data_IF_388219913579
#
_entry.id   IF_388219913579
#
_cell.length_a   1.000
_cell.length_b   1.000
_cell.length_c   1.000
_cell.angle_alpha   90.00
_cell.angle_beta   90.00
_cell.angle_gamma   90.00
#
_symmetry.space_group_name_H-M   'P 1'
#
loop_
_entity.id
_entity.type
_entity.pdbx_description
1 polymer ?
#
# COMPACT_ATOMS: atom_id res chain seq x y z
N UNK A 1 34.57 -10.26 -7.76
CA UNK A 1 33.52 -9.26 -8.32
C UNK A 1 31.74 -9.94 -7.58
N UNK A 2 32.06 -9.01 -6.58
CA UNK A 2 30.79 -9.02 -5.90
C UNK A 2 29.35 -9.70 -6.76
N UNK A 3 28.39 -10.50 -6.14
CA UNK A 3 27.01 -10.15 -6.62
C UNK A 3 26.74 -10.16 -5.86
N UNK A 4 25.46 -8.95 -6.30
CA UNK A 4 24.76 -7.83 -5.32
C UNK A 4 23.67 -8.95 -5.29
N UNK A 5 23.79 -9.08 -3.85
CA UNK A 5 22.00 -9.82 -3.26
C UNK A 5 21.39 -8.93 -3.72
N UNK A 6 20.27 -8.85 -4.71
CA UNK A 6 19.09 -8.62 -4.60
C UNK A 6 18.06 -9.19 -4.27
N UNK A 7 17.85 -8.85 -3.00
CA UNK A 7 16.47 -9.37 -2.09
C UNK A 7 15.22 -8.82 -3.35
N UNK A 8 15.32 -9.90 -3.95
CA UNK A 8 14.03 -9.93 -5.00
C UNK A 8 12.79 -9.80 -3.80
N UNK A 9 12.24 -8.49 -4.15
CA UNK A 9 10.96 -8.37 -3.49
C UNK A 9 9.97 -8.93 -3.81
N UNK A 10 9.19 -9.93 -2.73
CA UNK A 10 8.37 -11.06 -2.81
C UNK A 10 7.38 -10.69 -4.02
N UNK A 11 6.75 -11.19 -5.00
CA UNK A 11 5.79 -10.37 -6.07
C UNK A 11 4.66 -10.19 -5.55
N UNK A 12 4.44 -8.83 -6.11
CA UNK A 12 3.49 -7.96 -6.29
C UNK A 12 1.96 -8.97 -6.05
N UNK A 13 0.87 -9.17 -5.24
CA UNK A 13 -0.54 -10.20 -5.46
C UNK A 13 -1.56 -8.88 -5.71
N UNK A 14 -2.18 -9.43 -6.87
CA UNK A 14 -3.93 -8.68 -7.55
C UNK A 14 -4.69 -9.90 -7.27
N UNK A 15 -5.44 -9.47 -6.50
CA UNK A 15 -6.95 -10.48 -6.92
C UNK A 15 -7.99 -9.45 -7.75
N UNK A 16 -8.87 -10.43 -8.67
CA UNK A 16 -9.73 -9.45 -9.69
C UNK A 16 -10.64 -10.53 -9.57
N UNK A 17 -11.68 -9.74 -9.02
CA UNK A 17 -13.01 -10.60 -8.71
C UNK A 17 -13.75 -9.77 -9.66
N UNK A 18 -14.44 -11.02 -10.98
CA UNK A 18 -15.38 -10.64 -11.54
C UNK A 18 -17.28 -10.92 -11.15
N UNK A 19 -17.46 -9.70 -10.61
CA UNK A 19 -19.10 -10.12 -10.35
C UNK A 19 -19.93 -9.72 -11.88
N UNK A 20 -20.21 -10.75 -12.07
CA UNK A 20 -20.62 -10.48 -13.75
C UNK A 20 -22.36 -10.92 -13.67
N UNK A 21 -23.05 -10.20 -14.34
CA UNK A 21 -24.25 -10.48 -14.91
C UNK A 21 -24.69 -11.62 -15.89
N UNK A 22 -25.00 -12.77 -15.82
CA UNK A 22 -24.92 -13.86 -16.80
C UNK A 22 -26.40 -14.21 -17.53
N UNK A 23 -27.08 -13.19 -17.71
CA UNK A 23 -28.35 -13.47 -18.46
C UNK A 23 -28.14 -12.93 -19.94
N UNK A 24 -29.10 -13.55 -20.76
CA UNK A 24 -29.20 -13.36 -22.50
C UNK A 24 -28.59 -12.64 -23.01
N UNK A 25 -29.14 -11.12 -22.58
CA UNK A 25 -28.83 -9.84 -22.84
C UNK A 25 -27.11 -10.23 -22.82
N UNK A 26 -26.79 -10.09 -21.70
CA UNK A 26 -24.97 -9.67 -21.68
C UNK A 26 -24.14 -10.85 -22.54
N UNK A 27 -24.72 -11.44 -23.92
CA UNK A 27 -23.63 -12.48 -23.74
C UNK A 27 -22.77 -12.10 -25.19
N UNK A 28 -22.96 -10.76 -25.26
CA UNK A 28 -22.05 -9.92 -26.66
C UNK A 28 -20.86 -9.26 -25.62
N UNK A 29 -20.97 -8.93 -24.36
CA UNK A 29 -20.31 -8.25 -23.90
C UNK A 29 -19.45 -9.43 -22.66
N UNK A 30 -20.29 -10.80 -22.09
CA UNK A 30 -19.03 -11.39 -21.87
C UNK A 30 -18.26 -12.27 -23.08
N UNK A 31 -18.65 -12.40 -24.06
CA UNK A 31 -18.02 -12.75 -25.24
C UNK A 31 -16.85 -12.46 -25.60
N UNK A 32 -16.91 -10.66 -25.54
CA UNK A 32 -15.48 -9.47 -25.84
C UNK A 32 -15.09 -9.82 -24.52
N UNK A 33 -15.18 -10.27 -23.66
CA UNK A 33 -14.19 -10.34 -22.11
C UNK A 33 -13.46 -11.70 -22.06
N UNK A 34 -14.05 -12.25 -22.80
CA UNK A 34 -13.61 -13.90 -22.92
C UNK A 34 -12.56 -13.68 -24.44
N UNK A 35 -12.90 -13.01 -24.81
CA UNK A 35 -11.71 -13.00 -26.31
C UNK A 35 -11.07 -11.85 -25.78
N UNK A 36 -10.69 -11.49 -25.27
CA UNK A 36 -9.96 -9.97 -24.95
C UNK A 36 -9.04 -10.71 -23.56
N UNK A 37 -9.43 -11.47 -22.72
CA UNK A 37 -8.99 -11.58 -21.31
C UNK A 37 -7.30 -11.92 -21.32
N UNK A 38 -6.80 -12.87 -22.17
CA UNK A 38 -5.39 -13.14 -22.12
C UNK A 38 -4.62 -11.82 -22.63
N UNK A 39 -4.87 -11.26 -23.62
CA UNK A 39 -4.21 -9.95 -23.93
C UNK A 39 -4.46 -8.65 -22.81
N UNK A 40 -5.08 -8.75 -22.23
CA UNK A 40 -5.19 -7.99 -20.85
C UNK A 40 -4.32 -8.31 -19.87
N UNK A 41 -4.31 -9.67 -19.75
CA UNK A 41 -3.34 -10.02 -18.67
C UNK A 41 -1.91 -9.70 -18.78
N UNK A 42 -1.66 -10.04 -20.14
CA UNK A 42 -0.37 -10.13 -21.32
C UNK A 42 -0.14 -8.63 -21.08
N UNK A 43 -0.98 -7.68 -21.45
CA UNK A 43 -0.45 -6.31 -21.20
C UNK A 43 -0.13 -5.99 -19.45
N UNK A 44 -1.31 -6.48 -19.10
CA UNK A 44 -0.75 -5.60 -17.28
C UNK A 44 0.27 -6.13 -17.07
N UNK A 45 0.99 -7.44 -16.87
CA UNK A 45 1.74 -7.87 -16.68
C UNK A 45 3.04 -7.57 -17.30
N UNK A 46 3.08 -7.33 -18.67
CA UNK A 46 4.10 -6.59 -19.07
C UNK A 46 4.25 -5.00 -18.73
N UNK A 47 3.37 -4.27 -18.38
CA UNK A 47 3.44 -3.09 -17.55
C UNK A 47 3.93 -3.01 -15.92
N UNK A 48 3.82 -3.79 -15.41
CA UNK A 48 3.69 -4.44 -14.11
C UNK A 48 4.62 -5.49 -13.64
N UNK A 49 5.39 -5.15 -13.37
CA UNK A 49 6.81 -6.36 -13.46
C UNK A 49 6.75 -6.76 -12.09
N UNK A 50 6.77 -8.06 -11.75
CA UNK A 50 7.08 -8.98 -10.28
C UNK A 50 5.13 -8.84 -9.90
N UNK A 51 4.54 -9.03 -10.89
CA UNK A 51 2.65 -8.89 -10.52
C UNK A 51 2.00 -10.32 -10.54
N UNK A 52 2.13 -11.14 -9.59
CA UNK A 52 0.79 -12.07 -9.83
C UNK A 52 -0.75 -11.37 -9.62
N UNK A 53 -0.98 -12.44 -10.32
CA UNK A 53 -2.73 -12.19 -11.04
C UNK A 53 -3.45 -12.96 -10.65
N UNK A 54 -4.02 -13.07 -9.84
CA UNK A 54 -5.54 -13.65 -9.77
C UNK A 54 -7.16 -13.47 -10.26
N UNK A 55 -7.94 -14.23 -10.60
CA UNK A 55 -9.28 -13.91 -11.72
C UNK A 55 -9.89 -15.37 -10.66
N UNK A 56 -11.25 -14.27 -9.70
CA UNK A 56 -12.29 -14.86 -8.89
C UNK A 56 -13.21 -14.53 -10.14
N UNK A 57 -14.35 -15.63 -10.43
CA UNK A 57 -15.41 -15.17 -11.25
C UNK A 57 -16.93 -15.32 -10.20
N UNK A 58 -17.84 -14.52 -10.04
CA UNK A 58 -19.31 -14.70 -9.36
C UNK A 58 -19.91 -14.51 -10.10
N UNK A 59 -20.44 -15.18 -11.24
CA UNK A 59 -21.77 -14.56 -11.77
C UNK A 59 -23.14 -14.72 -10.94
N UNK A 60 -24.20 -13.72 -11.40
CA UNK A 60 -25.42 -13.72 -10.67
C UNK A 60 -26.57 -13.46 -12.19
N UNK A 61 -27.55 -14.16 -11.85
CA UNK A 61 -29.09 -13.89 -12.30
C UNK A 61 -30.22 -13.47 -11.98
N UNK A 62 -31.12 -14.07 -11.97
CA UNK A 62 -32.39 -13.99 -11.09
C UNK A 62 -32.56 -14.87 -10.10
N UNK A 63 -33.75 -14.31 -9.04
CA UNK A 63 -34.09 -15.43 -8.22
C UNK A 63 -35.48 -15.70 -8.30
N UNK A 64 -35.81 -17.32 -8.20
CA UNK A 64 -36.84 -18.18 -8.52
C UNK A 64 -38.38 -17.42 -7.92
N UNK A 65 -39.17 -17.45 -9.05
CA UNK A 65 -39.36 -17.88 -9.80
C UNK A 65 -39.16 -17.95 -11.65
N UNK A 66 -38.35 -16.32 -10.88
CA UNK A 66 -37.63 -15.89 -12.27
C UNK A 66 -37.15 -17.00 -12.99
N UNK A 67 -35.92 -16.97 -12.26
CA UNK A 67 -34.73 -18.16 -12.74
C UNK A 67 -35.04 -19.45 -12.01
N UNK A 68 -35.41 -20.06 -12.46
CA UNK A 68 -34.80 -21.29 -11.67
C UNK A 68 -33.36 -22.29 -11.88
N UNK A 69 -32.66 -21.43 -12.38
CA UNK A 69 -31.03 -22.24 -12.76
C UNK A 69 -30.16 -22.20 -11.51
N UNK A 70 -30.14 -20.68 -10.94
CA UNK A 70 -29.11 -20.35 -10.19
C UNK A 70 -29.12 -18.81 -10.10
N UNK A 71 -29.13 -18.54 -8.78
CA UNK A 71 -28.99 -16.84 -8.17
C UNK A 71 -28.04 -16.59 -8.56
N UNK A 72 -26.43 -17.45 -8.11
CA UNK A 72 -25.22 -17.19 -8.21
C UNK A 72 -24.44 -18.55 -8.39
N UNK A 73 -23.15 -18.12 -8.77
CA UNK A 73 -22.62 -19.17 -8.71
C UNK A 73 -20.69 -18.60 -8.61
N UNK A 74 -20.16 -19.17 -7.35
CA UNK A 74 -18.90 -19.23 -7.87
C UNK A 74 -17.64 -19.94 -8.13
N UNK A 75 -17.09 -18.88 -8.71
CA UNK A 75 -15.53 -19.32 -9.25
C UNK A 75 -14.60 -18.86 -8.16
N UNK A 76 -13.82 -19.86 -7.54
CA UNK A 76 -12.69 -19.22 -6.52
C UNK A 76 -11.81 -18.98 -7.52
N UNK A 77 -10.98 -17.67 -6.92
CA UNK A 77 -9.43 -16.88 -7.31
C UNK A 77 -8.52 -18.24 -8.05
N UNK A 78 -7.94 -17.75 -9.54
CA UNK A 78 -7.07 -18.79 -9.66
C UNK A 78 -5.94 -17.78 -10.63
N UNK A 79 -4.74 -17.87 -10.47
CA UNK A 79 -3.47 -17.63 -10.89
C UNK A 79 -3.10 -18.02 -12.14
N UNK A 80 -4.39 -19.35 -12.84
CA UNK A 80 -4.06 -19.33 -14.82
C UNK A 80 -5.11 -18.65 -15.60
N UNK A 81 -4.96 -17.10 -16.12
CA UNK A 81 -5.22 -16.85 -16.68
C UNK A 81 -6.24 -17.29 -17.72
N UNK A 82 -5.27 -18.68 -18.25
CA UNK A 82 -6.33 -19.69 -19.23
C UNK A 82 -7.43 -20.12 -18.77
N UNK A 83 -7.15 -20.96 -17.17
CA UNK A 83 -8.63 -21.27 -16.74
C UNK A 83 -9.60 -20.60 -16.23
N UNK A 84 -9.40 -19.15 -16.11
CA UNK A 84 -10.29 -18.18 -15.77
C UNK A 84 -11.14 -17.91 -16.99
N UNK A 85 -10.28 -18.00 -18.13
CA UNK A 85 -10.95 -17.27 -19.48
C UNK A 85 -11.92 -18.39 -20.04
N UNK A 86 -11.66 -20.09 -19.65
CA UNK A 86 -12.04 -20.93 -19.88
C UNK A 86 -13.44 -21.16 -18.93
N UNK A 87 -13.17 -20.52 -17.83
CA UNK A 87 -14.59 -20.67 -16.87
C UNK A 87 -15.71 -19.11 -17.67
N UNK A 88 -14.99 -18.70 -17.99
CA UNK A 88 -16.10 -17.21 -18.70
C UNK A 88 -16.61 -17.65 -20.05
N UNK A 89 -15.77 -18.66 -20.29
CA UNK A 89 -16.13 -18.98 -21.63
C UNK A 89 -17.39 -20.14 -21.52
N UNK A 90 -17.34 -20.57 -20.19
CA UNK A 90 -18.17 -21.56 -19.65
C UNK A 90 -19.88 -21.15 -19.13
N UNK A 91 -19.64 -19.94 -18.90
CA UNK A 91 -21.21 -19.21 -18.79
C UNK A 91 -21.96 -19.01 -19.81
N UNK A 92 -22.85 -19.55 -19.54
CA UNK A 92 -24.60 -19.46 -20.74
C UNK A 92 -25.22 -18.97 -20.34
N UNK A 93 -25.04 -17.65 -20.80
CA UNK A 93 -26.44 -16.89 -20.96
C UNK A 93 -27.88 -17.41 -21.40
N UNK A 94 -28.85 -17.07 -20.07
CA UNK A 94 -29.92 -17.36 -20.15
C UNK A 94 -30.96 -16.52 -20.02
N UNK A 95 -32.51 -16.46 -20.03
CA UNK A 95 -33.33 -15.82 -20.05
C UNK A 95 -33.41 -15.40 -18.43
N UNK A 96 -33.62 -14.26 -18.29
CA UNK A 96 -33.74 -13.76 -16.62
C UNK A 96 -34.91 -13.87 -15.55
N UNK A 97 -36.05 -13.27 -16.87
CA UNK A 97 -37.44 -13.55 -16.31
C UNK A 97 -37.79 -11.89 -16.43
N UNK A 98 -37.87 -11.52 -15.22
CA UNK A 98 -37.89 -9.82 -15.34
C UNK A 98 -36.63 -9.05 -15.39
N UNK A 99 -36.79 -7.85 -15.33
CA UNK A 99 -35.49 -7.13 -15.96
C UNK A 99 -34.71 -6.85 -14.85
N UNK A 100 -34.84 -6.19 -13.47
CA UNK A 100 -34.08 -6.46 -12.06
C UNK A 100 -33.19 -7.62 -12.39
N UNK A 101 -32.34 -7.54 -11.68
CA UNK A 101 -31.28 -9.13 -11.28
C UNK A 101 -30.97 -8.81 -9.58
N UNK A 102 -29.98 -10.58 -9.66
CA UNK A 102 -29.53 -10.41 -7.98
C UNK A 102 -28.13 -10.18 -8.10
N UNK A 103 -27.79 -8.64 -7.96
CA UNK A 103 -26.78 -8.01 -7.95
C UNK A 103 -25.63 -7.46 -6.56
N UNK A 104 -27.14 -7.87 -5.34
CA UNK A 104 -27.01 -8.16 -4.07
C UNK A 104 -26.00 -9.29 -3.63
N UNK A 105 -26.79 -10.17 -4.36
CA UNK A 105 -26.32 -11.68 -4.17
C UNK A 105 -24.66 -11.78 -4.62
N UNK A 106 -25.04 -11.37 -5.58
CA UNK A 106 -23.55 -11.46 -6.45
C UNK A 106 -22.77 -10.73 -5.60
N UNK A 107 -22.57 -9.62 -5.17
CA UNK A 107 -21.92 -8.61 -4.69
C UNK A 107 -21.33 -9.45 -3.31
N UNK A 108 -22.54 -10.16 -2.13
CA UNK A 108 -22.23 -11.19 -1.08
C UNK A 108 -21.61 -11.75 -1.47
N UNK A 109 -22.07 -12.77 -2.36
CA UNK A 109 -20.95 -13.77 -2.64
C UNK A 109 -19.28 -13.73 -2.83
N UNK A 110 -19.01 -12.63 -3.86
CA UNK A 110 -18.01 -12.36 -3.82
C UNK A 110 -17.26 -11.84 -2.78
N UNK A 111 -18.09 -11.08 -1.56
CA UNK A 111 -17.59 -10.66 -0.72
C UNK A 111 -17.07 -12.01 0.37
N UNK A 112 -17.88 -13.01 0.82
CA UNK A 112 -18.20 -13.85 1.76
C UNK A 112 -17.15 -15.21 0.93
N UNK A 113 -17.45 -16.13 -0.27
CA UNK A 113 -17.10 -16.78 -0.71
C UNK A 113 -15.96 -16.89 -1.74
N UNK A 114 -15.70 -15.76 -1.99
CA UNK A 114 -13.82 -15.56 -2.60
C UNK A 114 -12.51 -16.13 -2.19
N UNK A 115 -12.25 -16.68 -1.81
CA UNK A 115 -10.52 -16.61 -1.30
C UNK A 115 -9.71 -15.32 -1.17
N UNK A 116 -10.38 -14.30 -0.85
CA UNK A 116 -9.21 -12.97 -1.19
C UNK A 116 -8.10 -13.58 -0.45
N UNK A 117 -6.74 -12.97 -0.91
CA UNK A 117 -5.41 -13.22 -0.31
C UNK A 117 -5.10 -11.78 0.78
N UNK A 118 -5.22 -11.46 1.78
CA UNK A 118 -4.59 -10.57 2.84
C UNK A 118 -4.02 -9.78 1.78
N UNK A 119 -2.84 -9.87 1.56
CA UNK A 119 -1.22 -9.10 0.90
C UNK A 119 -1.57 -8.86 0.21
N UNK A 120 -2.73 -9.19 -0.83
CA UNK A 120 -3.07 -8.67 -2.50
C UNK A 120 -3.88 -7.47 -2.48
N UNK A 121 -3.81 -6.52 -3.88
CA UNK A 121 -4.71 -5.95 -4.27
C UNK A 121 -5.50 -6.17 -4.74
N UNK A 122 -6.81 -5.54 -4.04
CA UNK A 122 -8.43 -6.44 -4.52
C UNK A 122 -8.94 -5.42 -5.26
N UNK A 123 -9.38 -6.29 -6.40
CA UNK A 123 -10.35 -5.15 -7.49
C UNK A 123 -11.56 -6.03 -7.65
N UNK A 124 -12.67 -4.99 -7.09
CA UNK A 124 -14.27 -6.24 -7.42
C UNK A 124 -14.59 -5.10 -9.09
N UNK A 125 -14.90 -6.11 -10.20
CA UNK A 125 -15.24 -5.54 -11.44
C UNK A 125 -16.66 -6.08 -11.35
N UNK A 126 -17.80 -5.22 -10.86
CA UNK A 126 -19.22 -5.16 -11.39
C UNK A 126 -19.39 -5.23 -12.66
N UNK A 127 -20.18 -5.73 -13.38
CA UNK A 127 -20.59 -5.87 -14.85
C UNK A 127 -21.66 -6.24 -14.71
N UNK A 128 -23.02 -5.51 -15.49
CA UNK A 128 -24.54 -5.99 -15.91
C UNK A 128 -24.92 -4.90 -16.83
N UNK A 129 -26.43 -4.92 -17.09
CA UNK A 129 -26.82 -4.34 -17.77
C UNK A 129 -28.36 -3.94 -17.49
N UNK A 130 -28.72 -5.20 -16.64
CA UNK A 130 -30.13 -4.56 -15.54
C UNK A 130 -29.54 -4.16 -13.79
N UNK A 131 -30.46 -2.99 -13.57
CA UNK A 131 -30.59 -2.51 -11.98
C UNK A 131 -30.37 -4.01 -11.30
N UNK A 132 -30.07 -3.17 -9.92
CA UNK A 132 -30.40 -4.62 -8.93
C UNK A 132 -32.41 -4.24 -8.36
N UNK A 133 -32.96 -5.54 -8.02
CA UNK A 133 -34.37 -5.55 -7.49
C UNK A 133 -34.28 -4.30 -6.48
N UNK A 134 -35.38 -4.09 -6.14
CA UNK A 134 -36.13 -3.12 -5.15
C UNK A 134 -35.83 -1.40 -5.61
N UNK A 135 -37.04 -1.27 -5.18
CA UNK A 135 -37.64 0.12 -5.37
C UNK A 135 -36.65 1.54 -5.04
N UNK A 136 -35.74 1.05 -4.26
CA UNK A 136 -34.12 2.16 -3.74
C UNK A 136 -33.38 2.06 -4.96
N UNK A 137 -33.76 1.35 -5.63
CA UNK A 137 -32.91 1.45 -7.57
C UNK A 137 -32.97 1.18 -8.54
N UNK A 138 -34.49 0.69 -8.77
CA UNK A 138 -34.81 0.67 -9.76
C UNK A 138 -36.36 1.12 -9.91
N UNK A 139 -37.08 2.20 -10.89
CA UNK A 139 -38.88 2.09 -10.44
C UNK A 139 -39.44 0.94 -12.34
N UNK A 140 -39.00 0.17 -12.61
CA UNK A 140 -39.38 -0.79 -13.12
C UNK A 140 -40.36 -1.25 -13.18
N UNK A 141 -41.63 -1.48 -13.34
CA UNK A 141 -42.80 -2.08 -12.91
C UNK A 141 -43.27 -3.29 -13.30
N UNK A 142 -42.34 -4.34 -13.99
CA UNK A 142 -41.84 -5.17 -14.19
C UNK A 142 -40.99 -6.16 -12.81
N UNK A 143 -40.40 -5.02 -11.39
CA UNK A 143 -39.74 -5.80 -11.17
C UNK A 143 -40.64 -6.76 -9.99
N UNK A 144 -40.43 -7.82 -9.69
CA UNK A 144 -40.76 -8.99 -9.21
C UNK A 144 -40.63 -8.54 -7.79
N UNK A 145 -39.14 -8.29 -7.66
CA UNK A 145 -38.75 -8.46 -6.54
C UNK A 145 -38.78 -6.46 -5.64
N UNK A 146 -39.69 -5.96 -5.47
CA UNK A 146 -39.67 -4.61 -5.34
C UNK A 146 -39.36 -4.30 -4.15
N UNK A 147 -39.67 -4.85 -3.35
CA UNK A 147 -38.75 -4.77 -1.69
C UNK A 147 -36.96 -4.90 -1.64
N UNK A 148 -36.61 -5.43 -2.33
CA UNK A 148 -35.25 -5.71 -2.86
C UNK A 148 -34.81 -7.42 -2.98
N UNK A 149 -33.41 -7.47 -2.37
CA UNK A 149 -33.40 -9.05 -2.32
C UNK A 149 -33.86 -9.83 -1.51
N UNK A 150 -34.69 -11.01 -1.74
CA UNK A 150 -35.38 -11.50 -0.70
C UNK A 150 -34.49 -12.40 0.38
N UNK A 151 -33.03 -12.56 -0.01
CA UNK A 151 -31.94 -13.10 1.54
C UNK A 151 -32.12 -11.69 1.81
N UNK A 152 -32.04 -10.23 1.90
CA UNK A 152 -32.41 -8.89 2.66
C UNK A 152 -30.71 -8.59 2.21
N UNK A 153 -30.18 -8.80 1.22
CA UNK A 153 -28.96 -8.21 1.01
C UNK A 153 -28.79 -6.88 -0.21
N UNK A 154 -28.10 -5.72 0.35
CA UNK A 154 -28.21 -4.84 -0.25
C UNK A 154 -26.63 -4.38 -1.13
N UNK A 155 -27.10 -3.93 -2.27
CA UNK A 155 -25.56 -4.11 -2.86
C UNK A 155 -24.65 -3.02 -2.62
N UNK A 156 -25.30 -1.63 -1.98
CA UNK A 156 -24.52 -0.75 -1.59
C UNK A 156 -23.92 -0.75 -0.37
N UNK A 157 -24.99 -1.74 1.00
CA UNK A 157 -24.08 -2.16 2.17
C UNK A 157 -22.87 -3.08 2.26
N UNK A 158 -23.30 -3.87 1.04
CA UNK A 158 -22.09 -5.28 0.79
C UNK A 158 -21.09 -4.47 0.21
N UNK A 159 -21.04 -3.20 -0.64
CA UNK A 159 -20.12 -2.77 -1.30
C UNK A 159 -19.34 -2.18 -0.05
N UNK A 160 -19.91 -1.70 1.07
CA UNK A 160 -19.41 -1.00 2.14
C UNK A 160 -18.65 -1.75 3.02
N UNK A 161 -19.57 -3.20 3.71
CA UNK A 161 -18.91 -4.08 4.37
C UNK A 161 -17.72 -4.89 3.45
N UNK A 162 -17.48 -5.08 2.11
CA UNK A 162 -16.35 -4.67 1.79
C UNK A 162 -15.50 -4.01 1.97
N UNK A 163 -15.23 -2.42 1.70
CA UNK A 163 -14.51 -0.97 2.42
C UNK A 163 -13.91 -1.26 3.57
N UNK A 164 -14.92 -1.83 4.68
CA UNK A 164 -14.59 -2.30 6.05
C UNK A 164 -13.82 -3.57 6.35
N UNK A 165 -14.33 -4.12 5.68
CA UNK A 165 -13.02 -5.70 5.48
C UNK A 165 -11.98 -5.43 5.27
N UNK A 166 -11.51 -4.84 3.69
CA UNK A 166 -10.51 -5.19 2.94
C UNK A 166 -9.49 -3.62 2.87
N UNK A 167 -10.42 -2.42 3.47
CA UNK A 167 -9.91 -1.39 3.53
C UNK A 167 -9.68 -0.49 2.60
N UNK A 168 -8.30 0.22 2.47
CA UNK A 168 -7.45 1.00 0.81
C UNK A 168 -6.94 0.06 0.55
N UNK A 169 -7.09 -1.50 0.08
CA UNK A 169 -6.50 -1.89 -0.62
C UNK A 169 -8.03 -2.38 -1.40
N UNK A 170 -8.87 -2.37 -1.33
CA UNK A 170 -10.07 -2.50 -2.28
C UNK A 170 -9.96 -1.29 -3.38
N UNK A 171 -10.05 -2.02 -4.30
CA UNK A 171 -10.87 -0.79 -5.26
C UNK A 171 -12.08 -1.66 -5.84
N UNK A 172 -13.37 -0.49 -6.37
CA UNK A 172 -14.57 -1.39 -6.50
C UNK A 172 -14.60 -0.25 -7.95
N UNK A 173 -14.84 -1.08 -9.40
CA UNK A 173 -15.43 -0.81 -10.29
C UNK A 173 -16.72 -1.06 -10.74
N UNK A 174 -17.40 -0.57 -11.26
CA UNK A 174 -18.78 -0.98 -11.80
C UNK A 174 -19.22 -0.39 -13.05
N UNK A 175 -19.32 -1.65 -14.13
CA UNK A 175 -19.37 -1.30 -15.56
C UNK A 175 -20.65 -1.37 -15.74
N UNK A 176 -21.46 -0.36 -16.16
CA UNK A 176 -22.92 -1.00 -16.69
C UNK A 176 -22.78 -0.92 -18.07
N UNK A 177 -23.15 -1.73 -18.84
CA UNK A 177 -23.50 -1.96 -20.25
C UNK A 177 -24.74 -1.76 -21.11
N UNK A 178 -25.50 -0.81 -19.68
CA UNK A 178 -27.09 -0.73 -21.00
C UNK A 178 -27.31 1.06 -19.77
N UNK A 179 -28.18 2.04 -20.69
CA UNK A 179 -28.25 3.25 -20.15
C UNK A 179 -29.36 2.92 -18.60
N UNK A 180 -29.72 1.74 -18.80
CA UNK A 180 -30.99 1.27 -17.39
C UNK A 180 -30.33 1.46 -16.77
N UNK A 181 -29.21 0.94 -15.89
CA UNK A 181 -28.30 0.82 -14.56
C UNK A 181 -27.65 1.98 -14.19
N UNK A 182 -27.47 3.07 -15.16
CA UNK A 182 -26.76 4.14 -14.66
C UNK A 182 -26.78 5.12 -13.27
N UNK A 183 -28.30 5.10 -13.02
CA UNK A 183 -28.36 5.89 -11.91
C UNK A 183 -28.19 4.58 -10.41
N UNK A 184 -28.55 3.44 -10.71
CA UNK A 184 -27.94 2.37 -9.77
C UNK A 184 -27.12 2.13 -9.73
N UNK A 185 -26.21 1.70 -10.72
CA UNK A 185 -24.36 1.42 -10.46
C UNK A 185 -23.57 2.43 -10.34
N UNK A 186 -24.24 3.79 -10.63
CA UNK A 186 -23.44 5.14 -10.15
C UNK A 186 -23.98 4.99 -8.15
N UNK A 187 -24.86 4.96 -8.32
CA UNK A 187 -25.12 4.52 -6.81
C UNK A 187 -24.19 3.94 -5.86
N UNK A 188 -24.42 2.68 -6.43
CA UNK A 188 -23.42 1.61 -5.51
C UNK A 188 -21.70 1.90 -5.97
N UNK A 189 -21.36 2.32 -7.28
CA UNK A 189 -19.95 2.82 -7.16
C UNK A 189 -19.56 4.20 -6.36
N UNK A 190 -20.22 5.17 -6.00
CA UNK A 190 -20.52 6.50 -5.50
C UNK A 190 -20.37 5.98 -3.62
N UNK A 191 -21.15 5.14 -3.72
CA UNK A 191 -21.31 4.53 -2.04
C UNK A 191 -19.76 4.35 -1.10
N UNK A 192 -18.61 4.52 -1.75
CA UNK A 192 -16.83 4.09 -1.78
C UNK A 192 -16.23 4.68 -1.67
N UNK A 193 -15.41 5.23 -1.21
CA UNK A 193 -14.28 6.09 -1.96
C UNK A 193 -13.40 5.82 -2.46
N UNK A 194 -13.02 6.34 -3.55
CA UNK A 194 -12.48 6.00 -5.06
C UNK A 194 -13.32 4.88 -5.68
N UNK A 195 -14.09 4.18 -5.47
CA UNK A 195 -15.14 3.80 -6.08
C UNK A 195 -15.69 4.81 -7.89
N UNK A 196 -15.74 3.90 -8.72
CA UNK A 196 -15.41 4.83 -9.98
C UNK A 196 -16.89 3.77 -10.93
N UNK A 197 -17.72 4.60 -11.45
CA UNK A 197 -18.82 3.96 -12.29
C UNK A 197 -18.54 4.32 -14.15
N UNK A 198 -18.70 2.57 -14.69
CA UNK A 198 -17.70 3.17 -16.14
C UNK A 198 -19.24 3.29 -17.05
N UNK A 199 -19.82 3.88 -17.99
CA UNK A 199 -20.69 3.77 -18.65
C UNK A 199 -19.99 2.89 -20.24
N UNK A 200 -20.69 2.01 -20.50
CA UNK A 200 -20.20 0.97 -21.53
C UNK A 200 -21.59 1.40 -22.71
N UNK A 201 -21.54 1.80 -23.80
CA UNK A 201 -22.50 1.70 -24.79
C UNK A 201 -22.17 0.35 -26.05
N UNK A 202 -21.09 0.09 -25.92
CA UNK A 202 -21.24 -1.60 -26.88
C UNK A 202 -19.87 -2.18 -25.88
N UNK A 203 -20.15 -3.79 -26.39
CA UNK A 203 -20.04 -4.75 -25.34
C UNK A 203 -17.98 -4.72 -25.92
N UNK A 204 -17.72 -4.07 -26.84
CA UNK A 204 -16.33 -4.07 -27.06
C UNK A 204 -15.32 -2.98 -26.19
N UNK A 205 -15.70 -2.11 -25.92
CA UNK A 205 -15.26 -0.81 -24.24
C UNK A 205 -15.48 -1.91 -23.47
N UNK A 206 -15.88 -2.67 -23.01
CA UNK A 206 -15.63 -3.39 -21.47
C UNK A 206 -14.60 -3.77 -21.37
N UNK A 207 -13.87 -4.50 -22.35
CA UNK A 207 -12.51 -5.47 -22.53
C UNK A 207 -11.77 -3.90 -22.57
N UNK A 208 -11.72 -2.81 -23.00
CA UNK A 208 -10.98 -1.79 -23.20
C UNK A 208 -11.12 -0.93 -21.37
N UNK A 209 -11.92 -0.56 -21.07
CA UNK A 209 -12.46 -0.47 -19.78
C UNK A 209 -11.51 -1.39 -18.56
N UNK A 210 -11.52 -2.22 -18.68
CA UNK A 210 -10.86 -3.56 -17.85
C UNK A 210 -9.43 -3.50 -17.82
N UNK A 211 -9.03 -3.32 -19.20
CA UNK A 211 -7.56 -2.78 -19.56
C UNK A 211 -7.15 -1.95 -18.62
N UNK A 212 -7.62 -0.59 -18.90
CA UNK A 212 -7.57 0.54 -18.45
C UNK A 212 -7.77 0.46 -16.55
N UNK A 213 -8.45 0.05 -16.11
CA UNK A 213 -8.92 -0.26 -14.93
C UNK A 213 -7.53 -1.22 -14.09
N UNK A 214 -7.05 -2.06 -14.86
CA UNK A 214 -5.83 -2.61 -14.37
C UNK A 214 -4.72 -1.73 -14.44
N UNK A 215 -4.31 -1.48 -15.83
CA UNK A 215 -3.46 -0.47 -15.82
C UNK A 215 -3.01 1.05 -14.78
N UNK A 216 -4.55 0.95 -14.48
CA UNK A 216 -4.50 2.52 -13.38
C UNK A 216 -3.89 1.78 -11.96
N UNK A 217 -4.47 0.45 -11.84
CA UNK A 217 -3.64 0.46 -10.38
C UNK A 217 -2.58 -0.44 -10.74
N UNK A 218 -1.97 -0.64 -11.43
CA UNK A 218 -0.89 -1.37 -11.94
C UNK A 218 0.24 0.40 -11.64
N UNK A 219 -0.31 1.45 -12.43
CA UNK A 219 0.61 2.59 -12.04
C UNK A 219 0.68 2.94 -10.80
N UNK A 220 -0.67 2.58 -9.98
CA UNK A 220 -0.83 2.73 -8.17
C UNK A 220 -0.02 1.99 -7.56
N UNK A 221 0.36 0.71 -8.07
CA UNK A 221 1.27 -0.10 -7.38
C UNK A 221 2.51 0.16 -7.71
N UNK A 222 3.15 1.12 -8.94
CA UNK A 222 4.51 1.42 -9.10
C UNK A 222 4.78 2.70 -7.80
N UNK A 223 3.57 3.52 -7.81
CA UNK A 223 3.72 4.63 -6.59
C UNK A 223 3.81 4.05 -5.12
N UNK A 224 2.93 3.29 -4.88
CA UNK A 224 3.24 2.14 -3.78
C UNK A 224 4.69 1.75 -3.36
N UNK A 225 5.30 1.37 -4.59
CA UNK A 225 6.82 0.39 -4.30
C UNK A 225 7.49 1.72 -4.21
N UNK A 226 7.54 3.23 -5.26
CA UNK A 226 8.27 4.31 -4.89
C UNK A 226 8.49 4.71 -3.46
N UNK A 227 7.15 4.55 -2.75
CA UNK A 227 6.66 5.08 -1.40
C UNK A 227 7.51 4.16 -0.23
N UNK A 228 7.27 2.92 -0.63
CA UNK A 228 8.08 1.63 -0.13
C UNK A 228 9.80 2.21 0.43
N UNK A 229 10.05 1.91 -1.05
CA UNK A 229 11.65 2.25 -1.25
C UNK A 229 12.09 3.45 -0.93
N UNK A 230 11.19 4.08 -0.73
CA UNK A 230 11.69 5.78 0.32
C UNK A 230 11.62 5.30 1.44
N UNK A 231 10.39 4.97 2.02
CA UNK A 231 10.15 3.87 3.45
C UNK A 231 11.38 3.40 4.16
N UNK A 232 11.94 2.18 3.34
CA UNK A 232 12.91 1.41 3.68
C UNK A 232 14.23 1.87 3.92
N UNK A 233 14.31 3.10 2.79
CA UNK A 233 15.51 3.57 2.41
C UNK A 233 15.82 4.80 4.02
N UNK A 234 14.81 5.03 4.75
CA UNK A 234 14.89 5.92 5.57
C UNK A 234 13.87 5.40 7.25
N UNK A 235 14.09 3.90 6.87
CA UNK A 235 14.25 2.97 8.28
C UNK A 235 12.59 3.42 8.87
N UNK A 236 11.71 3.96 7.69
CA UNK A 236 10.14 4.58 8.69
C UNK A 236 10.17 6.08 9.13
N UNK A 237 11.41 6.38 9.46
CA UNK A 237 11.24 7.74 9.96
C UNK A 237 11.71 8.96 9.27
N UNK A 238 10.46 9.62 8.89
CA UNK A 238 10.89 10.55 7.89
C UNK A 238 9.62 11.95 7.99
N UNK A 239 9.73 12.97 7.98
CA UNK A 239 8.72 14.17 7.83
C UNK A 239 7.96 13.73 6.61
N UNK A 240 6.39 13.61 6.36
CA UNK A 240 5.09 13.13 5.49
C UNK A 240 5.37 14.68 4.22
N UNK A 241 5.65 15.86 4.74
CA UNK A 241 5.33 16.69 3.49
C UNK A 241 7.05 16.69 3.30
N UNK A 242 7.95 16.33 3.58
CA UNK A 242 9.37 16.37 3.15
C UNK A 242 9.03 15.07 1.99
N UNK A 243 8.75 14.11 2.31
CA UNK A 243 9.20 12.84 1.91
C UNK A 243 7.88 12.96 0.53
N UNK A 244 6.57 13.54 0.66
CA UNK A 244 5.58 13.87 -0.54
C UNK A 244 6.01 15.08 -1.69
N UNK A 245 7.09 15.74 -1.19
CA UNK A 245 7.69 17.17 -2.09
C UNK A 245 8.67 16.36 -2.78
N UNK A 246 9.68 15.21 -2.59
CA UNK A 246 10.76 14.61 -2.77
C UNK A 246 9.88 13.42 -3.85
N UNK A 247 8.93 12.70 -3.40
CA UNK A 247 7.81 11.81 -4.27
C UNK A 247 7.28 12.00 -5.49
N UNK A 248 7.09 13.91 -5.30
CA UNK A 248 6.00 14.50 -6.27
C UNK A 248 4.95 13.99 -5.99
N UNK A 249 4.29 13.58 -4.70
CA UNK A 249 3.02 13.04 -4.41
C UNK A 249 2.10 14.28 -3.60
N UNK A 250 0.59 14.10 -3.64
CA UNK A 250 -0.06 15.29 -2.98
C UNK A 250 0.11 14.19 -1.31
N UNK A 251 0.24 15.21 -0.46
CA UNK A 251 0.08 14.40 1.07
C UNK A 251 -0.66 13.39 1.38
N UNK A 252 -1.76 13.75 0.96
CA UNK A 252 -3.00 12.86 1.03
C UNK A 252 -2.85 11.60 -0.07
N UNK A 253 -1.86 11.54 -0.94
CA UNK A 253 -1.85 9.95 -1.62
C UNK A 253 -0.27 9.23 -1.13
N UNK A 254 0.68 10.18 -0.68
CA UNK A 254 0.74 9.66 -0.09
C UNK A 254 0.84 8.62 1.52
N UNK A 255 -0.46 9.61 1.64
CA UNK A 255 -0.83 9.05 3.36
C UNK A 255 -1.84 7.39 2.78
N UNK A 256 -2.17 7.57 1.72
CA UNK A 256 -3.24 6.53 1.33
C UNK A 256 -2.48 5.73 0.87
N UNK A 257 -1.13 5.66 0.32
CA UNK A 257 0.27 4.70 -0.50
C UNK A 257 0.41 4.17 1.16
N UNK A 258 0.95 4.73 1.79
CA UNK A 258 1.37 4.43 3.37
C UNK A 258 0.46 3.34 4.24
N UNK A 259 -1.25 3.68 4.11
CA UNK A 259 -1.99 3.14 4.54
C UNK A 259 -2.20 1.77 3.78
N UNK A 260 -2.60 1.57 2.64
CA UNK A 260 -2.16 0.25 2.16
C UNK A 260 -0.93 -0.58 2.38
N UNK A 261 0.30 0.12 1.84
CA UNK A 261 1.56 -0.42 2.41
C UNK A 261 1.50 -1.42 3.65
N UNK A 262 1.08 -0.55 4.85
CA UNK A 262 0.84 -1.39 6.09
C UNK A 262 -0.43 -2.71 6.44
N UNK A 263 -1.79 -1.82 5.70
CA UNK A 263 -2.55 -3.00 5.23
C UNK A 263 -2.05 -4.55 4.44
N UNK A 264 -1.35 -4.00 3.85
CA UNK A 264 -0.58 -5.29 2.53
C UNK A 264 0.39 -6.17 3.55
N UNK A 265 0.67 -5.29 4.60
CA UNK A 265 1.98 -6.15 5.59
C UNK A 265 3.15 -5.87 4.77
N UNK A 266 3.71 -4.71 3.80
CA UNK A 266 4.67 -4.50 3.50
C UNK A 266 5.29 -3.31 4.37
N UNK A 267 4.84 -2.55 5.22
CA UNK A 267 5.02 -1.74 6.30
C UNK A 267 4.69 -2.44 7.44
N UNK A 268 5.20 -2.59 9.05
CA UNK A 268 4.76 -2.82 10.48
C UNK A 268 4.42 -1.30 10.92
N UNK A 269 4.70 -0.65 10.68
CA UNK A 269 4.18 0.92 11.27
C UNK A 269 3.98 1.85 10.24
N UNK A 270 3.19 2.56 10.91
CA UNK A 270 3.13 3.82 10.34
C UNK A 270 4.64 5.19 10.58
N UNK A 271 4.67 5.65 9.67
CA UNK A 271 6.60 6.43 9.76
C UNK A 271 5.95 7.13 11.04
N UNK A 272 7.13 7.40 11.51
CA UNK A 272 6.92 8.29 12.63
C UNK A 272 7.62 9.73 12.72
N UNK A 273 6.64 10.70 12.68
CA UNK A 273 6.35 12.13 12.38
C UNK A 273 7.91 12.62 13.79
N UNK A 274 8.80 12.87 12.44
CA UNK A 274 9.62 13.74 13.02
C UNK A 274 11.18 12.90 13.45
N UNK A 275 12.32 12.90 12.67
CA UNK A 275 13.19 14.18 13.07
C UNK A 275 13.77 14.64 11.83
N UNK A 276 13.63 16.04 11.40
CA UNK A 276 14.06 16.94 10.13
C UNK A 276 15.77 16.58 10.12
N UNK A 277 16.04 16.06 8.65
CA UNK A 277 17.06 16.24 8.34
C UNK A 277 18.32 17.20 8.98
N UNK A 278 19.44 16.66 8.92
CA UNK A 278 20.68 17.97 9.83
C UNK A 278 20.76 18.87 8.33
N UNK A 279 20.76 18.82 7.37
CA UNK A 279 20.75 19.69 5.91
C UNK A 279 19.90 20.89 6.39
N UNK A 280 18.81 20.22 6.85
CA UNK A 280 17.86 21.62 6.54
C UNK A 280 16.89 21.93 8.30
N UNK A 281 17.99 21.36 8.91
CA UNK A 281 17.62 22.26 10.53
C UNK A 281 18.94 23.30 10.63
N UNK A 282 20.06 23.20 9.86
CA UNK A 282 21.43 24.40 10.09
C UNK A 282 22.15 23.83 11.47
N UNK A 283 21.75 22.34 12.07
CA UNK A 283 22.90 22.28 12.98
C UNK A 283 24.15 22.20 13.05
N UNK A 284 25.07 23.38 13.73
CA UNK A 284 26.53 23.32 13.59
C UNK A 284 26.88 22.57 14.41
N UNK A 285 27.71 21.88 14.52
CA UNK A 285 28.64 20.91 15.25
C UNK A 285 29.64 20.84 15.35
N UNK A 286 30.56 21.59 16.42
CA UNK A 286 31.82 21.72 16.88
C UNK A 286 32.57 20.61 17.20
N UNK A 287 32.88 19.61 17.14
CA UNK A 287 33.65 18.44 17.95
C UNK A 287 35.20 19.17 18.42
N UNK A 288 35.21 18.80 20.08
CA UNK A 288 36.57 19.08 20.69
C UNK A 288 37.78 18.40 20.08
N UNK A 289 38.65 18.32 21.08
CA UNK A 289 39.76 17.75 21.49
C UNK A 289 40.37 16.37 22.34
N UNK A 290 40.79 15.43 21.53
CA UNK A 290 40.80 14.26 22.62
C UNK A 290 42.23 14.60 22.52
N UNK A 291 42.76 14.49 24.13
CA UNK A 291 43.96 14.34 24.64
C UNK A 291 45.14 13.62 23.97
N UNK A 292 46.55 13.83 23.60
CA UNK A 292 47.52 12.72 23.14
C UNK A 292 47.46 11.79 23.53
N UNK A 293 47.45 11.82 25.08
CA UNK A 293 47.69 11.00 26.41
C UNK A 293 46.27 11.35 26.96
N UNK A 294 45.85 10.00 27.23
CA UNK A 294 44.91 9.11 27.90
C UNK A 294 45.24 8.46 28.65
N UNK A 295 45.13 8.25 30.07
CA UNK A 295 45.12 7.20 31.26
C UNK A 295 43.66 6.35 31.63
N UNK A 296 44.31 4.99 31.28
CA UNK A 296 43.36 3.94 31.75
C UNK A 296 42.68 4.39 32.98
N UNK A 297 40.99 4.25 33.12
CA UNK A 297 40.40 4.40 33.95
C UNK A 297 39.87 5.56 34.72
N UNK A 298 40.88 6.59 34.10
CA UNK A 298 40.58 8.05 34.55
C UNK A 298 39.83 8.75 33.24
N UNK A 299 38.51 9.22 34.00
CA UNK A 299 37.86 10.71 33.33
C UNK A 299 38.39 11.49 32.75
N UNK A 300 38.41 11.81 31.55
CA UNK A 300 38.81 13.11 31.15
C UNK A 300 37.72 13.91 29.86
N UNK A 301 37.43 15.10 30.48
CA UNK A 301 36.72 16.05 29.46
C UNK A 301 36.52 16.20 27.98
N UNK A 302 35.09 15.99 27.58
CA UNK A 302 35.33 16.03 26.25
C UNK A 302 34.32 17.05 25.44
N UNK A 303 34.75 18.43 24.94
CA UNK A 303 33.16 19.34 24.47
C UNK A 303 32.99 19.17 23.39
N UNK A 304 31.68 19.10 22.98
CA UNK A 304 30.34 19.33 21.85
C UNK A 304 30.19 20.59 21.96
N UNK A 305 30.29 21.20 20.82
CA UNK A 305 29.18 22.46 20.50
C UNK A 305 28.28 22.58 19.72
N UNK A 306 27.28 22.93 20.11
CA UNK A 306 26.00 22.69 19.00
C UNK A 306 25.18 24.06 19.26
N UNK A 307 24.85 24.22 17.77
CA UNK A 307 24.28 25.70 17.54
C UNK A 307 23.21 24.95 17.12
N UNK A 308 22.00 24.97 17.52
CA UNK A 308 20.55 25.33 16.96
C UNK A 308 19.84 25.96 16.80
N UNK A 309 19.58 26.27 15.21
CA UNK A 309 19.06 27.71 14.89
C UNK A 309 17.35 27.48 14.96
N UNK A 310 17.25 26.43 14.81
CA UNK A 310 15.68 25.54 14.42
C UNK A 310 15.26 26.29 15.77
N UNK A 311 13.44 26.72 15.70
CA UNK A 311 12.47 26.62 17.04
C UNK A 311 12.38 25.40 18.04
N UNK A 312 12.64 24.43 17.68
CA UNK A 312 12.30 23.09 17.50
C UNK A 312 13.35 22.49 18.56
N UNK A 313 13.28 22.04 19.85
CA UNK A 313 14.02 21.20 20.76
C UNK A 313 14.24 20.04 19.55
N UNK A 314 15.83 19.71 19.53
CA UNK A 314 16.10 18.23 19.07
C UNK A 314 17.29 17.16 19.90
N UNK A 315 16.96 16.09 20.01
CA UNK A 315 17.34 15.33 20.37
C UNK A 315 18.39 14.51 19.60
N UNK A 316 20.01 14.96 20.38
CA UNK A 316 21.28 14.02 19.66
C UNK A 316 21.61 13.00 20.25
N UNK A 317 22.46 11.51 19.99
CA UNK A 317 22.91 10.93 20.68
C UNK A 317 25.02 11.15 20.08
N UNK A 318 25.69 11.25 21.52
CA UNK A 318 27.35 11.09 20.76
C UNK A 318 27.64 9.89 21.61
N UNK A 319 28.54 9.42 20.62
CA UNK A 319 29.11 8.06 20.80
C UNK A 319 30.55 8.50 20.71
N UNK A 320 31.18 7.96 21.96
CA UNK A 320 32.73 7.68 21.53
C UNK A 320 33.46 6.49 22.32
N UNK A 321 34.27 6.23 20.92
CA UNK A 321 34.89 4.51 21.20
C UNK A 321 35.94 4.70 20.68
N UNK A 322 36.96 3.89 21.78
CA UNK A 322 37.98 3.87 21.73
C UNK A 322 38.46 2.43 20.87
N UNK A 323 39.55 2.63 20.35
CA UNK A 323 40.14 1.44 19.50
C UNK A 323 41.27 1.46 19.66
N UNK A 324 41.58 -0.08 20.49
CA UNK A 324 43.25 -0.10 20.95
C UNK A 324 43.50 -1.66 19.97
N UNK A 325 44.75 -2.30 20.59
CA UNK A 325 45.43 -3.21 19.73
C UNK A 325 44.11 -4.57 20.44
N UNK A 326 43.57 -4.82 21.18
CA UNK A 326 42.75 -5.78 21.84
C UNK A 326 41.41 -5.21 21.03
N UNK A 327 41.13 -4.19 20.54
CA UNK A 327 39.50 -4.68 19.72
C UNK A 327 39.04 -2.58 20.21
N UNK A 328 37.54 -2.97 19.92
CA UNK A 328 36.92 -1.29 20.10
C UNK A 328 36.28 -1.37 21.48
N UNK A 329 36.59 -0.44 22.27
CA UNK A 329 35.92 -0.44 23.78
C UNK A 329 34.92 0.96 23.93
N UNK A 330 33.94 0.80 23.94
CA UNK A 330 32.79 2.01 23.59
C UNK A 330 33.49 2.79 25.42
N UNK A 331 33.18 3.87 25.31
CA UNK A 331 33.88 5.17 26.41
C UNK A 331 32.33 5.53 26.67
N UNK A 332 32.13 6.30 25.94
CA UNK A 332 30.13 6.59 26.08
C UNK A 332 28.99 6.77 25.11
N UNK A 333 27.66 6.55 25.43
CA UNK A 333 26.82 6.74 24.63
C UNK A 333 25.78 7.36 24.95
N UNK A 334 25.85 8.97 25.18
CA UNK A 334 24.69 9.45 26.02
C UNK A 334 24.20 10.27 24.86
N UNK A 335 22.64 10.40 25.13
CA UNK A 335 21.79 11.30 24.72
C UNK A 335 21.53 12.67 25.14
N UNK A 336 21.53 13.65 24.36
CA UNK A 336 20.84 14.88 24.95
C UNK A 336 19.87 16.49 24.20
N UNK A 337 19.03 16.41 24.96
CA UNK A 337 18.05 17.37 24.23
C UNK A 337 18.33 19.05 24.40
N UNK A 338 19.16 19.39 22.93
CA UNK A 338 19.31 20.64 22.43
C UNK A 338 17.27 21.35 22.19
N UNK A 339 17.80 22.56 23.17
CA UNK A 339 16.42 23.61 23.15
C UNK A 339 16.77 24.31 21.79
N UNK A 340 15.60 24.72 21.12
CA UNK A 340 15.69 25.18 20.36
C UNK A 340 16.01 26.80 19.63
N UNK A 341 16.72 27.15 19.03
CA UNK A 341 17.21 28.89 19.02
C UNK A 341 18.47 28.59 20.47
N UNK A 342 19.47 27.81 20.20
CA UNK A 342 20.60 28.45 21.32
C UNK A 342 21.19 27.08 21.04
N UNK A 343 22.85 27.84 21.47
CA UNK A 343 23.93 27.64 21.69
C UNK A 343 24.07 26.52 22.98
N UNK A 344 24.59 25.65 23.15
CA UNK A 344 25.02 24.61 24.23
C UNK A 344 26.50 24.20 23.43
N UNK A 345 26.77 24.17 25.08
CA UNK A 345 27.82 23.11 25.22
C UNK A 345 27.71 21.85 26.08
N UNK A 346 27.93 20.75 25.35
CA UNK A 346 27.89 19.25 26.36
C UNK A 346 29.44 18.88 26.83
N UNK A 347 29.49 18.99 28.34
CA UNK A 347 30.79 18.64 28.81
C UNK A 347 30.69 16.85 29.03
N UNK A 348 31.42 16.12 27.87
CA UNK A 348 31.48 14.62 28.03
C UNK A 348 32.19 14.50 29.20
N UNK A 349 32.15 13.32 30.00
CA UNK A 349 33.15 12.53 30.81
C UNK A 349 33.26 11.55 30.32
N UNK A 350 34.40 11.09 29.80
CA UNK A 350 34.85 9.64 29.21
C UNK A 350 35.80 9.04 30.31
N UNK A 351 35.63 7.85 30.06
CA UNK A 351 36.42 7.06 31.08
C UNK A 351 37.09 5.80 29.98
N UNK A 352 38.05 5.61 29.64
CA UNK A 352 38.85 4.80 28.94
C UNK A 352 38.83 3.54 29.55
N UNK A 353 37.60 2.24 29.49
CA UNK A 353 37.63 1.52 30.02
C UNK A 353 39.01 0.34 29.24
N UNK A 354 39.98 0.33 29.43
CA UNK A 354 41.33 -0.87 28.45
C UNK A 354 42.54 -1.17 29.25
N UNK A 355 42.49 -2.34 29.42
CA UNK A 355 43.72 -2.54 30.29
C UNK A 355 44.93 -2.83 29.45
N UNK A 356 44.57 -2.18 27.88
CA UNK A 356 45.99 -2.39 27.31
C UNK A 356 46.45 -0.74 26.73
N UNK A 357 47.70 -1.38 26.94
CA UNK A 357 48.21 0.39 26.75
C UNK A 357 49.49 0.50 25.69
N UNK A 358 48.98 1.68 24.70
CA UNK A 358 49.45 1.54 23.69
C UNK A 358 49.11 2.94 22.64
N UNK A 359 49.35 2.38 21.44
CA UNK A 359 48.45 3.53 20.53
C UNK A 359 47.28 3.10 20.32
N UNK A 360 46.11 4.19 20.53
CA UNK A 360 44.78 4.11 20.41
C UNK A 360 44.15 5.33 19.64
N UNK A 361 43.04 4.80 19.11
CA UNK A 361 42.34 5.61 18.07
C UNK A 361 41.12 5.86 18.64
N UNK A 362 40.80 7.36 18.75
CA UNK A 362 39.21 7.79 19.64
C UNK A 362 38.32 7.76 18.57
N UNK A 363 37.45 7.19 18.16
CA UNK A 363 36.26 8.14 17.31
C UNK A 363 34.91 8.89 18.04
N UNK A 364 35.22 10.04 17.96
CA UNK A 364 33.61 10.46 18.46
C UNK A 364 32.83 10.76 17.15
N UNK A 365 31.33 10.50 17.63
CA UNK A 365 30.30 10.36 16.24
C UNK A 365 29.21 11.47 17.34
N UNK A 366 28.27 12.17 16.16
CA UNK A 366 27.22 13.18 16.85
C UNK A 366 26.07 12.18 16.13
N UNK A 367 25.15 11.61 16.29
CA UNK A 367 24.01 11.63 15.86
C UNK A 367 23.13 12.15 15.80
N UNK A 368 21.78 12.18 15.23
CA UNK A 368 20.83 12.19 14.89
C UNK A 368 19.92 11.20 14.18
N UNK A 369 19.05 10.83 15.07
CA UNK A 369 18.08 9.18 14.99
C UNK A 369 19.41 7.90 14.86
N UNK A 370 19.44 7.52 13.23
CA UNK A 370 20.80 6.67 12.77
C UNK A 370 21.47 7.54 11.94
N UNK A 371 21.61 9.14 11.45
CA UNK A 371 22.13 9.53 10.84
C UNK A 371 23.59 10.50 11.15
N UNK A 372 24.64 10.25 10.86
CA UNK A 372 25.68 11.03 11.67
C UNK A 372 25.62 12.15 11.06
N UNK A 373 25.49 13.25 12.19
CA UNK A 373 25.88 14.40 11.86
C UNK A 373 27.53 15.09 11.86
N UNK A 374 28.61 14.24 12.71
CA UNK A 374 29.59 14.61 12.65
C UNK A 374 30.37 14.23 13.27
N UNK A 375 31.54 13.33 12.27
CA UNK A 375 32.14 12.53 12.75
C UNK A 375 33.92 12.71 13.24
N UNK A 376 34.45 12.63 14.07
CA UNK A 376 36.15 12.73 14.00
C UNK A 376 36.93 11.94 14.84
N UNK A 377 37.75 11.60 13.94
CA UNK A 377 38.99 10.55 14.59
C UNK A 377 40.39 10.79 15.13
N UNK A 378 40.42 10.33 16.08
CA UNK A 378 41.70 11.13 16.96
C UNK A 378 42.34 10.09 17.00
N UNK A 379 43.94 10.05 17.07
CA UNK A 379 44.96 9.78 17.26
C UNK A 379 45.41 10.06 18.53
N UNK A 380 45.63 9.02 19.60
CA UNK A 380 46.45 9.25 20.80
C UNK A 380 46.79 7.93 21.71
N UNK A 381 47.08 7.84 22.71
CA UNK A 381 47.63 6.76 23.42
C UNK A 381 47.59 6.58 24.80
N UNK A 382 47.20 5.21 25.07
CA UNK A 382 46.60 4.74 26.26
C UNK A 382 47.75 4.58 27.21
N UNK A 383 47.79 4.81 28.44
CA UNK A 383 48.84 4.67 29.37
C UNK A 383 48.48 4.32 30.88
#
# INVERSE_FOLDING_TARGET
>A
MSKSEWIGLAPTKMDVAFVVDTTGSMKDDIKAVKDSLLDIVKQVTKRTKDLEIRFGVVSYRDHPPQDKTYVTRVADFDRKAKRVQKRIASLKPSEGGDTPEAVADGLHDARVSLSWEKDAYKIVLLVGDAPPHGRAYNSIADDHFPDGCPEGYDPVQEVKEMRKEFGVTLFVFVCGCNPLVEESFGKIADSVEGGRYYKLSEAKELPEAILEILEDVGDLIQVDRSVLSFYDANDGSFDMAEAASHLKLELRDLKTSLSRLLELGYIARWPKGRPIGPSSMGLEIELGQVPNNIVAGKAFNYQVRIHNPSATVVAIRVVASLVTEDGVSEVTNERHEISGRTDRNLDLKLIPMTDTKGKATMRVEVFYGSRSLASEIYQTRVF
#
